data_IF_705770783857
#
_entry.id   IF_705770783857
#
_cell.length_a   1.000
_cell.length_b   1.000
_cell.length_c   1.000
_cell.angle_alpha   90.00
_cell.angle_beta   90.00
_cell.angle_gamma   90.00
#
_symmetry.space_group_name_H-M   'P 1'
#
loop_
_entity.id
_entity.type
_entity.pdbx_description
1 polymer ?
#
# COMPACT_ATOMS: atom_id res chain seq x y z
N UNK A 1 -29.76 -34.19 -26.76
CA UNK A 1 -28.99 -34.52 -25.53
C UNK A 1 -28.58 -33.28 -25.68
N UNK A 2 -29.11 -32.31 -24.90
CA UNK A 2 -28.24 -30.83 -24.63
C UNK A 2 -27.01 -31.06 -24.75
N UNK A 3 -25.93 -30.58 -26.09
CA UNK A 3 -24.73 -30.64 -25.55
C UNK A 3 -24.49 -29.58 -24.65
N UNK A 4 -23.98 -29.78 -23.60
CA UNK A 4 -23.20 -28.78 -22.63
C UNK A 4 -22.06 -29.05 -22.64
N UNK A 5 -21.76 -27.88 -23.91
CA UNK A 5 -19.77 -27.83 -24.08
C UNK A 5 -19.97 -27.71 -22.51
N UNK A 6 -18.20 -27.97 -22.47
CA UNK A 6 -17.06 -27.97 -20.85
C UNK A 6 -17.44 -26.51 -20.55
N UNK A 7 -17.26 -25.46 -21.59
CA UNK A 7 -17.51 -23.80 -21.27
C UNK A 7 -18.61 -23.09 -20.72
N UNK A 8 -19.74 -24.08 -20.39
CA UNK A 8 -21.15 -23.41 -20.17
C UNK A 8 -21.04 -23.13 -18.60
N UNK A 9 -20.50 -24.10 -17.26
CA UNK A 9 -20.02 -23.34 -16.29
C UNK A 9 -19.60 -21.51 -15.96
N UNK A 10 -18.67 -22.23 -16.95
CA UNK A 10 -17.72 -20.46 -17.69
C UNK A 10 -18.87 -18.91 -18.01
N UNK A 11 -20.18 -19.09 -18.31
CA UNK A 11 -20.38 -18.11 -19.20
C UNK A 11 -20.82 -16.67 -17.84
N UNK A 12 -20.42 -16.06 -18.53
CA UNK A 12 -20.54 -14.80 -17.93
C UNK A 12 -22.26 -14.19 -17.76
N UNK A 13 -22.49 -13.84 -16.59
CA UNK A 13 -23.74 -13.57 -15.49
C UNK A 13 -24.21 -12.01 -16.42
N UNK A 14 -25.44 -12.05 -16.89
CA UNK A 14 -25.53 -10.30 -17.14
C UNK A 14 -25.44 -9.15 -15.84
N UNK A 15 -25.34 -9.88 -14.68
CA UNK A 15 -24.50 -8.82 -13.26
C UNK A 15 -23.39 -8.60 -13.70
N UNK A 16 -22.40 -9.77 -14.00
CA UNK A 16 -21.25 -9.37 -14.22
C UNK A 16 -20.48 -8.58 -15.22
N UNK A 17 -21.68 -8.81 -16.61
CA UNK A 17 -21.36 -7.82 -17.70
C UNK A 17 -21.71 -6.58 -17.54
N UNK A 18 -22.94 -6.44 -16.57
CA UNK A 18 -23.27 -4.53 -16.15
C UNK A 18 -21.74 -4.05 -15.16
N UNK A 19 -21.92 -5.43 -13.94
CA UNK A 19 -20.38 -4.88 -13.19
C UNK A 19 -19.52 -4.34 -13.61
N UNK A 20 -18.79 -5.15 -15.04
CA UNK A 20 -17.57 -5.22 -15.84
C UNK A 20 -17.79 -3.74 -16.44
N UNK A 21 -18.80 -3.34 -17.44
CA UNK A 21 -19.10 -2.35 -17.97
C UNK A 21 -19.24 -0.62 -17.02
N UNK A 22 -19.65 -1.34 -16.08
CA UNK A 22 -20.09 0.23 -15.32
C UNK A 22 -18.28 0.27 -14.24
N UNK A 23 -17.62 -0.36 -14.47
CA UNK A 23 -15.93 -0.76 -13.56
C UNK A 23 -15.19 0.15 -14.44
N UNK A 24 -15.56 -0.66 -16.17
CA UNK A 24 -14.55 0.19 -17.25
C UNK A 24 -14.83 1.52 -17.34
N UNK A 25 -16.41 2.47 -17.59
CA UNK A 25 -16.99 3.13 -17.30
C UNK A 25 -16.64 4.16 -16.35
N UNK A 26 -16.36 4.03 -15.25
CA UNK A 26 -15.47 4.44 -14.03
C UNK A 26 -14.16 4.87 -14.15
N UNK A 27 -13.46 3.70 -14.72
CA UNK A 27 -12.22 3.70 -14.68
C UNK A 27 -12.01 4.17 -16.06
N UNK A 28 -12.75 5.08 -16.88
CA UNK A 28 -12.05 6.23 -18.11
C UNK A 28 -12.47 7.47 -17.74
N UNK A 29 -13.41 7.51 -16.88
CA UNK A 29 -13.90 8.83 -16.31
C UNK A 29 -12.24 9.34 -15.13
N UNK A 30 -11.79 8.31 -14.20
CA UNK A 30 -10.55 8.82 -13.30
C UNK A 30 -9.64 9.51 -14.03
N UNK A 31 -9.59 10.78 -13.21
CA UNK A 31 -7.73 11.25 -13.30
C UNK A 31 -7.27 10.88 -12.91
N UNK A 32 -6.00 10.65 -13.68
CA UNK A 32 -4.86 9.42 -12.93
C UNK A 32 -4.04 10.87 -12.32
N UNK A 33 -3.88 11.81 -13.03
CA UNK A 33 -2.88 12.77 -12.42
C UNK A 33 -3.84 13.42 -10.97
N UNK A 34 -4.88 13.38 -10.91
CA UNK A 34 -5.69 13.86 -9.67
C UNK A 34 -5.45 12.56 -8.32
N UNK A 35 -5.62 11.83 -9.22
CA UNK A 35 -5.62 10.35 -7.89
C UNK A 35 -4.45 10.08 -7.85
N UNK A 36 -3.05 10.27 -8.26
CA UNK A 36 -1.16 10.39 -7.79
C UNK A 36 -1.88 11.55 -7.00
N UNK A 37 -2.02 12.66 -6.98
CA UNK A 37 -1.88 13.74 -6.27
C UNK A 37 -2.54 13.06 -4.55
N UNK A 38 -3.72 12.68 -4.77
CA UNK A 38 -4.50 12.79 -3.54
C UNK A 38 -3.67 11.21 -2.80
N UNK A 39 -3.09 10.38 -3.70
CA UNK A 39 -2.07 9.47 -2.99
C UNK A 39 -1.06 10.35 -2.30
N UNK A 40 -0.30 10.98 -2.87
CA UNK A 40 0.47 11.69 -2.52
C UNK A 40 0.10 12.59 -0.62
N UNK A 41 -0.82 12.93 -1.31
CA UNK A 41 -1.14 13.58 0.53
C UNK A 41 -1.63 12.78 1.19
N UNK A 42 -1.82 11.50 1.28
CA UNK A 42 -2.55 10.16 1.92
C UNK A 42 -0.74 9.90 2.73
N UNK A 43 -0.12 9.88 1.56
CA UNK A 43 1.28 9.78 2.17
C UNK A 43 2.02 10.64 2.38
N UNK A 44 2.18 11.94 2.57
CA UNK A 44 2.88 13.31 3.50
C UNK A 44 2.28 13.32 5.05
N UNK A 45 1.53 12.74 5.75
CA UNK A 45 1.68 12.55 7.06
C UNK A 45 2.47 11.62 7.62
N UNK A 46 2.54 10.56 7.31
CA UNK A 46 3.44 9.46 7.42
C UNK A 46 4.82 9.99 7.00
N UNK A 47 5.36 10.31 5.33
CA UNK A 47 6.83 10.65 5.72
C UNK A 47 7.18 12.15 6.82
N UNK A 48 6.06 13.00 6.93
CA UNK A 48 6.27 13.96 8.20
C UNK A 48 7.43 13.54 9.24
N UNK A 49 6.33 12.42 9.99
CA UNK A 49 6.37 11.78 11.00
C UNK A 49 7.70 10.98 11.02
N UNK A 50 7.95 10.55 10.45
CA UNK A 50 9.20 9.17 10.07
C UNK A 50 10.33 10.80 9.79
N UNK A 51 10.42 11.67 9.17
CA UNK A 51 11.73 12.29 8.89
C UNK A 51 12.55 12.74 10.22
N UNK A 52 11.87 12.88 11.16
CA UNK A 52 12.81 12.70 12.64
C UNK A 52 13.43 11.74 13.32
N UNK A 53 13.22 10.53 12.51
CA UNK A 53 13.38 8.95 13.07
C UNK A 53 15.08 8.68 12.58
N UNK A 54 15.58 8.24 13.23
CA UNK A 54 17.10 8.20 12.91
C UNK A 54 17.63 6.39 12.52
N UNK A 55 18.25 6.24 11.88
CA UNK A 55 18.43 5.41 11.37
C UNK A 55 17.35 4.86 10.09
N UNK A 56 16.69 5.39 9.73
CA UNK A 56 16.49 4.86 8.55
C UNK A 56 16.12 5.84 7.33
N UNK A 57 15.62 5.43 6.49
CA UNK A 57 15.77 6.23 5.06
C UNK A 57 14.23 6.02 4.50
N UNK A 58 13.49 7.47 4.32
CA UNK A 58 12.46 7.48 4.10
C UNK A 58 12.11 8.57 2.43
N UNK A 59 11.38 7.06 1.96
CA UNK A 59 11.50 8.28 0.28
C UNK A 59 10.31 7.65 -0.35
N UNK A 60 9.56 8.66 -1.21
CA UNK A 60 8.46 8.61 -1.82
C UNK A 60 8.91 7.82 -3.66
N UNK A 61 8.73 6.63 -3.41
CA UNK A 61 9.16 5.76 -5.10
C UNK A 61 7.94 5.77 -6.06
N UNK A 62 8.06 6.47 -6.84
CA UNK A 62 6.57 6.32 -8.04
C UNK A 62 7.25 5.05 -8.88
N UNK A 63 6.50 3.87 -8.49
CA UNK A 63 6.49 2.52 -9.22
C UNK A 63 6.49 2.82 -10.77
N UNK A 64 7.22 2.11 -11.46
CA UNK A 64 7.02 1.86 -13.10
C UNK A 64 6.36 1.30 -13.93
N UNK A 65 5.16 1.12 -12.60
CA UNK A 65 4.00 0.02 -13.33
C UNK A 65 3.24 0.82 -13.57
N UNK A 66 2.37 0.47 -14.71
CA UNK A 66 1.48 1.13 -15.46
C UNK A 66 0.31 1.65 -14.44
N UNK A 67 0.39 1.42 -13.35
CA UNK A 67 -0.72 2.13 -12.09
C UNK A 67 -0.18 3.34 -11.11
N UNK A 68 0.31 4.29 -11.90
CA UNK A 68 1.52 6.14 -11.16
C UNK A 68 0.88 5.38 -10.05
N UNK A 69 0.83 4.63 -8.93
CA UNK A 69 0.97 4.73 -7.61
C UNK A 69 2.27 5.19 -6.78
N UNK A 70 2.35 6.01 -5.95
CA UNK A 70 3.10 6.40 -5.13
C UNK A 70 3.51 5.66 -3.77
N UNK A 71 4.50 5.08 -3.85
CA UNK A 71 4.69 4.52 -2.51
C UNK A 71 5.95 4.67 -1.17
N UNK A 72 5.49 4.93 -0.31
CA UNK A 72 6.48 5.26 0.74
C UNK A 72 7.25 3.91 1.11
N UNK A 73 8.79 3.75 0.60
CA UNK A 73 9.74 3.16 1.06
C UNK A 73 10.39 3.53 2.15
N UNK A 74 10.62 2.75 3.31
CA UNK A 74 11.40 3.17 4.62
C UNK A 74 12.72 1.96 4.54
N UNK A 75 13.34 1.91 4.33
CA UNK A 75 15.17 1.86 4.07
C UNK A 75 15.23 1.40 5.55
N UNK A 76 15.54 0.53 6.78
CA UNK A 76 15.61 0.04 7.65
C UNK A 76 17.32 0.30 8.34
N UNK A 77 17.99 -0.03 6.95
CA UNK A 77 19.76 0.10 7.23
C UNK A 77 19.77 -0.86 8.78
N UNK A 78 19.24 -2.48 8.59
CA UNK A 78 19.17 -3.19 10.07
C UNK A 78 20.67 -3.66 9.89
N UNK A 79 21.58 -3.58 9.40
CA UNK A 79 22.61 -4.12 9.51
C UNK A 79 23.83 -2.73 10.40
N UNK A 80 23.53 -1.70 9.72
CA UNK A 80 24.15 -0.20 11.38
C UNK A 80 23.09 0.13 12.20
N UNK A 81 21.70 -0.19 12.19
CA UNK A 81 20.94 0.41 12.95
C UNK A 81 20.77 -0.79 14.26
N UNK A 82 21.45 -2.63 13.91
CA UNK A 82 20.69 -3.19 14.67
C UNK A 82 19.56 -3.70 14.80
N UNK A 83 18.82 -2.73 14.22
CA UNK A 83 17.38 -3.73 13.98
C UNK A 83 16.89 -4.72 13.25
N UNK A 84 16.19 -5.82 14.45
CA UNK A 84 15.46 -6.85 13.68
C UNK A 84 14.26 -6.49 13.00
N UNK A 85 14.06 -6.51 11.99
CA UNK A 85 12.81 -6.64 11.05
C UNK A 85 12.00 -7.08 11.61
N UNK A 86 11.62 -8.56 11.94
CA UNK A 86 11.02 -9.24 12.14
C UNK A 86 10.34 -8.60 13.73
N UNK A 87 11.10 -8.70 14.55
CA UNK A 87 10.94 -7.82 16.02
C UNK A 87 9.94 -6.28 15.78
N UNK A 88 10.19 -5.55 14.65
CA UNK A 88 9.86 -4.42 14.36
C UNK A 88 8.38 -4.44 13.29
N UNK A 89 7.71 -5.47 12.52
CA UNK A 89 6.12 -6.35 11.83
C UNK A 89 5.79 -6.80 13.44
N UNK A 90 6.27 -7.57 14.21
CA UNK A 90 5.41 -7.72 15.35
C UNK A 90 5.30 -7.04 16.30
N UNK A 91 5.92 -6.01 16.50
CA UNK A 91 5.22 -4.88 17.23
C UNK A 91 4.67 -4.42 16.93
N UNK A 92 4.47 -3.91 15.58
CA UNK A 92 3.40 -3.34 14.69
C UNK A 92 2.00 -3.78 14.73
N UNK A 93 2.58 -5.65 14.32
CA UNK A 93 1.11 -6.34 14.37
C UNK A 93 0.71 -6.59 15.99
N UNK A 94 1.15 -6.54 17.42
CA UNK A 94 0.82 -6.31 18.38
C UNK A 94 0.47 -5.40 19.11
N UNK A 95 0.52 -4.31 18.36
CA UNK A 95 -0.16 -3.16 19.11
C UNK A 95 -0.91 -2.23 18.78
N UNK A 96 -1.22 -1.13 19.02
CA UNK A 96 -2.74 -0.47 18.68
C UNK A 96 -2.58 0.80 18.17
N UNK A 97 -2.98 1.46 17.14
CA UNK A 97 -3.84 0.45 15.93
C UNK A 97 -2.50 -0.48 16.04
N UNK A 98 -3.36 -1.73 15.24
CA UNK A 98 -2.74 -2.81 14.95
C UNK A 98 -2.54 -2.83 13.11
N UNK A 99 -1.05 -2.47 12.93
CA UNK A 99 -0.57 -2.78 11.60
C UNK A 99 -0.04 -3.81 10.95
N UNK A 100 -0.51 -4.43 9.95
CA UNK A 100 0.25 -4.94 9.07
C UNK A 100 1.03 -4.55 7.84
N UNK A 101 2.34 -5.08 7.80
CA UNK A 101 3.18 -4.59 6.93
C UNK A 101 3.82 -5.78 6.36
N UNK A 102 4.90 -5.62 5.40
CA UNK A 102 6.10 -6.31 5.00
C UNK A 102 6.98 -5.85 5.20
N UNK A 103 8.20 -6.67 4.57
CA UNK A 103 9.73 -6.29 4.58
C UNK A 103 10.32 -6.87 3.88
N UNK A 104 10.74 -6.17 2.33
CA UNK A 104 11.80 -6.95 1.69
C UNK A 104 13.22 -6.87 1.99
N UNK A 105 13.94 -8.27 2.17
CA UNK A 105 14.95 -8.49 2.46
C UNK A 105 15.49 -7.80 1.58
N UNK A 106 15.72 -7.90 0.06
CA UNK A 106 16.73 -7.32 -0.98
C UNK A 106 16.66 -6.11 -0.75
N UNK A 107 15.71 -5.18 -0.07
CA UNK A 107 16.14 -4.16 -0.02
C UNK A 107 15.92 -3.07 1.15
N UNK A 108 16.21 -3.92 2.33
CA UNK A 108 16.27 -3.73 3.50
C UNK A 108 14.84 -2.85 3.93
N UNK A 109 14.14 -2.57 3.42
CA UNK A 109 12.96 -2.04 3.56
C UNK A 109 11.56 -2.45 3.88
N UNK A 110 10.78 -1.78 4.98
CA UNK A 110 9.18 -1.87 4.32
C UNK A 110 8.67 -0.46 3.71
N UNK A 111 7.33 -1.16 3.15
CA UNK A 111 6.48 0.11 2.15
C UNK A 111 5.11 0.05 2.46
N UNK A 112 4.49 1.15 2.57
CA UNK A 112 3.32 1.85 2.84
C UNK A 112 2.66 2.09 1.07
N UNK A 113 1.69 1.34 0.65
CA UNK A 113 0.80 1.76 -0.49
C UNK A 113 -0.22 2.52 0.11
N UNK A 114 -0.96 3.47 -0.63
CA UNK A 114 -1.60 4.42 -0.31
C UNK A 114 -3.15 3.90 -0.51
N UNK A 115 -3.56 2.93 -1.56
CA UNK A 115 -4.51 2.28 -2.01
C UNK A 115 -5.10 1.37 -0.69
N UNK A 116 -4.49 1.28 0.30
CA UNK A 116 -4.72 0.38 1.19
C UNK A 116 -4.93 1.07 2.24
N UNK A 117 -4.91 2.67 2.36
CA UNK A 117 -5.06 3.53 3.31
C UNK A 117 -6.62 3.56 3.31
N UNK A 118 -7.73 4.12 4.34
CA UNK A 118 -8.52 4.82 4.56
C UNK A 118 -8.31 6.32 4.28
N UNK A 119 -9.13 6.96 4.17
CA UNK A 119 -9.29 8.67 4.39
C UNK A 119 -8.89 8.58 5.94
N UNK A 120 -7.86 9.67 6.72
CA UNK A 120 -7.59 9.94 7.97
C UNK A 120 -6.43 8.58 8.69
N UNK A 121 -6.57 7.41 8.09
CA UNK A 121 -5.36 6.72 8.45
C UNK A 121 -3.73 7.15 8.70
N UNK A 122 -3.33 7.86 7.42
CA UNK A 122 -2.30 8.23 6.92
C UNK A 122 -1.60 8.80 8.31
N UNK A 123 -2.31 10.27 9.42
CA UNK A 123 -1.64 10.60 10.47
C UNK A 123 -1.61 9.47 11.30
N UNK A 124 -2.37 8.26 11.82
CA UNK A 124 -2.10 7.28 12.83
C UNK A 124 -1.47 6.01 12.41
N UNK A 125 -0.99 5.61 11.21
CA UNK A 125 -0.26 5.15 10.95
C UNK A 125 0.98 5.94 10.69
N UNK A 126 1.66 6.62 10.39
CA UNK A 126 2.51 7.66 10.59
C UNK A 126 3.33 7.65 12.25
N UNK A 127 2.49 7.82 13.02
CA UNK A 127 2.21 8.26 14.45
C UNK A 127 3.07 6.79 14.85
N UNK A 128 2.53 5.47 14.76
CA UNK A 128 2.71 4.45 15.22
C UNK A 128 4.13 3.93 14.46
N UNK A 129 4.29 3.75 13.35
CA UNK A 129 5.77 3.72 12.71
C UNK A 129 6.52 4.58 13.21
N UNK A 130 6.29 5.68 13.09
CA UNK A 130 7.34 6.77 14.35
C UNK A 130 7.88 6.34 16.12
N UNK A 131 6.29 5.24 16.57
CA UNK A 131 6.67 4.94 17.44
C UNK A 131 7.60 3.97 17.66
N UNK A 132 7.80 2.59 16.95
CA UNK A 132 7.84 1.52 16.97
C UNK A 132 9.43 1.71 15.80
N UNK A 133 10.05 2.54 14.82
CA UNK A 133 11.57 2.51 14.35
C UNK A 133 12.25 3.96 15.05
N UNK A 134 11.45 4.71 16.31
CA UNK A 134 12.17 5.45 16.90
C UNK A 134 13.03 4.81 18.36
#
# INVERSE_FOLDING_TARGET
>A
APNHSIGRPQKVTKDEMVGMHTALKLFMETDDEAQFLEYRETLAPIQEKLKHVQGIDVSIKQTASKYHVPTLVIGLKSSESGRNPNDLLKQLLDGEPRVFMTYDANEDAMSVNPINLQPGEGPLLGARLAEVLG
#
